data_IF_826780627771
#
_entry.id   IF_826780627771
#
_cell.length_a   1.000
_cell.length_b   1.000
_cell.length_c   1.000
_cell.angle_alpha   90.00
_cell.angle_beta   90.00
_cell.angle_gamma   90.00
#
_symmetry.space_group_name_H-M   'P 1'
#
loop_
_entity.id
_entity.type
_entity.pdbx_description
1 polymer ?
#
# COMPACT_ATOMS: atom_id res chain seq x y z
N UNK A 1 17.84 12.85 4.17
CA UNK A 1 16.73 13.68 4.07
C UNK A 1 15.78 13.08 2.71
N UNK A 2 14.59 12.21 3.59
CA UNK A 2 13.61 12.06 2.76
C UNK A 2 13.06 12.60 1.47
N UNK A 3 13.52 12.51 0.64
CA UNK A 3 12.99 13.47 -0.92
C UNK A 3 12.14 13.55 -1.36
N UNK A 4 10.32 14.34 -0.25
CA UNK A 4 9.69 14.01 -0.50
C UNK A 4 9.26 14.55 -2.07
N UNK A 5 8.62 14.27 -2.83
CA UNK A 5 8.26 14.79 -4.24
C UNK A 5 7.46 15.34 -4.28
N UNK A 6 7.62 16.90 -5.04
CA UNK A 6 7.03 17.60 -5.48
C UNK A 6 5.56 17.70 -6.15
N UNK A 7 4.51 17.25 -5.92
CA UNK A 7 3.43 17.16 -6.46
C UNK A 7 2.07 18.08 -6.64
N UNK A 8 2.52 19.12 -7.96
CA UNK A 8 1.67 20.30 -7.97
C UNK A 8 0.25 19.67 -7.79
N UNK A 9 -0.46 20.73 -7.70
CA UNK A 9 -1.98 20.41 -7.76
C UNK A 9 -2.46 21.15 -9.09
N UNK A 10 -2.71 20.14 -10.46
CA UNK A 10 -3.36 21.30 -11.59
C UNK A 10 -4.48 21.15 -11.64
N UNK A 11 -5.60 20.11 -10.33
CA UNK A 11 -7.04 20.50 -10.72
C UNK A 11 -7.14 19.68 -9.40
N UNK A 12 -8.15 20.21 -8.59
CA UNK A 12 -8.81 19.73 -7.88
C UNK A 12 -10.31 18.81 -8.10
N UNK A 13 -10.30 17.78 -7.30
CA UNK A 13 -11.31 17.19 -7.75
C UNK A 13 -12.92 17.42 -6.73
N UNK A 14 -13.91 16.65 -7.04
CA UNK A 14 -14.95 17.41 -6.46
C UNK A 14 -15.11 15.90 -5.00
N UNK A 15 -14.00 15.19 -5.11
CA UNK A 15 -14.07 13.90 -4.03
C UNK A 15 -13.09 14.45 -2.56
N UNK A 16 -11.56 15.53 -3.09
CA UNK A 16 -10.90 16.29 -2.16
C UNK A 16 -9.89 15.51 -2.73
N UNK A 17 -9.61 14.89 -3.91
CA UNK A 17 -8.30 14.39 -4.47
C UNK A 17 -8.10 15.36 -5.60
N UNK A 18 -6.80 15.33 -6.02
CA UNK A 18 -6.11 16.54 -6.95
C UNK A 18 -5.63 15.55 -8.23
N UNK A 19 -5.57 16.03 -9.85
CA UNK A 19 -4.52 15.69 -10.65
C UNK A 19 -3.07 16.49 -10.11
N UNK A 20 -2.48 15.96 -10.44
CA UNK A 20 -0.65 16.09 -10.64
C UNK A 20 -0.42 15.69 -11.95
N UNK A 21 1.01 16.08 -11.91
CA UNK A 21 2.02 15.73 -12.76
C UNK A 21 3.50 15.40 -12.12
N UNK A 22 3.95 13.81 -12.55
CA UNK A 22 5.14 13.11 -12.74
C UNK A 22 5.93 13.39 -13.72
N UNK A 23 6.95 13.87 -13.24
CA UNK A 23 8.55 13.84 -14.95
C UNK A 23 9.41 12.89 -14.09
N UNK A 24 9.59 11.44 -15.25
CA UNK A 24 10.49 10.85 -15.04
C UNK A 24 11.86 11.62 -14.41
N UNK A 25 12.72 11.10 -13.82
CA UNK A 25 13.77 11.59 -13.00
C UNK A 25 15.12 11.96 -14.35
N UNK A 26 14.91 10.85 -15.46
CA UNK A 26 16.00 11.37 -16.35
C UNK A 26 15.71 12.64 -17.16
N UNK A 27 14.21 12.87 -16.76
CA UNK A 27 14.06 13.88 -17.84
C UNK A 27 13.28 15.14 -17.08
N UNK A 28 13.90 15.01 -16.28
CA UNK A 28 13.56 16.34 -15.17
C UNK A 28 13.80 17.65 -15.50
N UNK A 29 15.16 17.77 -16.10
CA UNK A 29 15.55 18.96 -16.55
C UNK A 29 14.80 19.43 -17.79
N UNK A 30 14.55 18.98 -18.90
CA UNK A 30 13.45 18.76 -19.79
C UNK A 30 12.06 19.05 -19.93
N UNK A 31 11.84 18.44 -18.67
CA UNK A 31 10.09 17.76 -18.54
C UNK A 31 9.22 17.87 -19.27
N UNK A 32 10.37 16.36 -19.96
CA UNK A 32 9.56 15.80 -21.05
C UNK A 32 8.67 14.90 -20.71
N UNK A 33 7.82 14.83 -21.27
CA UNK A 33 6.60 13.76 -21.18
C UNK A 33 5.91 13.11 -19.91
N UNK A 34 5.38 14.63 -18.75
CA UNK A 34 5.19 14.33 -17.99
C UNK A 34 3.49 13.08 -18.39
N UNK A 35 3.69 12.51 -16.94
CA UNK A 35 2.11 11.56 -16.72
C UNK A 35 1.68 12.08 -15.90
N UNK A 36 0.28 12.23 -15.93
CA UNK A 36 -1.07 12.94 -15.27
C UNK A 36 -1.32 11.30 -14.80
N UNK A 37 -1.34 12.39 -13.17
CA UNK A 37 -1.60 11.33 -11.89
C UNK A 37 -2.56 11.80 -11.44
N UNK A 38 -2.96 10.92 -10.05
CA UNK A 38 -4.29 11.86 -9.25
C UNK A 38 -3.61 11.44 -7.85
N UNK A 39 -3.83 12.32 -7.05
CA UNK A 39 -3.23 12.05 -5.70
C UNK A 39 -4.22 12.40 -5.14
N UNK A 40 -4.34 11.32 -3.83
CA UNK A 40 -5.49 11.26 -2.38
C UNK A 40 -4.59 11.28 -1.44
N UNK A 41 -4.56 12.14 -0.71
CA UNK A 41 -4.41 12.71 0.73
C UNK A 41 -5.37 12.08 1.76
N UNK A 42 -4.63 10.97 2.72
CA UNK A 42 -5.51 10.74 3.99
C UNK A 42 -4.56 10.58 5.01
N UNK A 43 -5.31 10.02 6.28
CA UNK A 43 -4.15 10.34 7.29
C UNK A 43 -4.87 8.88 7.99
N UNK A 44 -3.59 8.47 8.32
CA UNK A 44 -3.14 6.84 9.20
C UNK A 44 -3.05 7.49 10.51
N UNK A 45 -3.62 6.49 11.63
CA UNK A 45 -3.52 7.11 13.13
C UNK A 45 -4.81 8.23 13.72
N UNK A 46 -5.07 8.21 14.76
CA UNK A 46 -5.92 8.78 15.48
C UNK A 46 -5.67 10.18 16.62
N UNK A 47 -5.87 11.32 16.47
CA UNK A 47 -5.59 12.29 17.58
C UNK A 47 -4.34 13.07 16.18
N UNK A 48 -4.14 13.67 17.85
CA UNK A 48 -2.67 14.77 17.03
C UNK A 48 -1.25 14.09 16.52
N UNK A 49 -1.29 12.58 16.44
CA UNK A 49 -0.03 11.90 15.74
C UNK A 49 -0.63 11.11 14.43
N UNK A 50 -1.78 11.59 13.92
CA UNK A 50 -1.98 11.15 12.85
C UNK A 50 -1.22 11.95 11.45
N UNK A 51 -0.40 11.05 10.62
CA UNK A 51 0.27 11.49 9.76
C UNK A 51 -0.60 11.16 8.74
N UNK A 52 -0.34 12.63 7.76
CA UNK A 52 -0.99 12.57 6.33
C UNK A 52 0.18 11.49 5.19
N UNK A 53 -0.58 10.80 4.35
CA UNK A 53 -0.19 9.74 3.46
C UNK A 53 -0.49 10.37 2.37
N UNK A 54 0.23 10.29 1.00
CA UNK A 54 -0.25 10.14 -0.25
C UNK A 54 -0.08 8.98 -0.81
N UNK A 55 -1.28 8.80 -1.65
CA UNK A 55 -1.78 7.76 -2.71
C UNK A 55 -1.51 8.14 -3.86
N UNK A 56 -0.74 7.92 -4.80
CA UNK A 56 -1.03 8.43 -6.00
C UNK A 56 -1.51 6.76 -7.27
N UNK A 57 -2.13 7.58 -7.60
CA UNK A 57 -2.84 6.15 -8.91
C UNK A 57 -2.77 7.00 -10.30
N UNK A 58 -2.85 6.22 -11.18
CA UNK A 58 -3.70 6.34 -12.69
C UNK A 58 -5.19 6.23 -13.07
N UNK A 59 -5.43 5.79 -11.86
CA UNK A 59 -7.61 6.25 -11.88
C UNK A 59 -8.07 7.45 -11.66
N UNK A 60 -7.62 8.05 -12.82
CA UNK A 60 -8.28 9.62 -13.05
C UNK A 60 -9.64 10.09 -12.43
N UNK A 61 -10.47 9.75 -12.61
CA UNK A 61 -12.11 9.39 -12.64
C UNK A 61 -12.20 9.18 -11.49
N UNK A 62 -12.77 10.25 -10.13
CA UNK A 62 -13.32 9.91 -8.68
C UNK A 62 -14.49 9.05 -8.99
N UNK A 63 -15.65 8.72 -10.45
CA UNK A 63 -16.82 8.34 -10.62
C UNK A 63 -16.24 6.62 -10.56
N UNK A 64 -14.97 6.55 -11.32
CA UNK A 64 -14.52 5.23 -11.66
C UNK A 64 -14.32 4.66 -9.74
N UNK A 65 -13.39 5.09 -9.37
CA UNK A 65 -13.04 4.67 -7.77
C UNK A 65 -12.82 6.35 -6.91
N UNK A 66 -13.54 6.60 -5.96
CA UNK A 66 -13.46 7.61 -4.97
C UNK A 66 -12.22 7.22 -3.99
N UNK A 67 -11.76 8.47 -3.96
CA UNK A 67 -10.50 8.66 -2.87
C UNK A 67 -10.57 7.91 -1.59
N UNK A 68 -11.65 7.73 -0.89
CA UNK A 68 -12.37 6.93 0.30
C UNK A 68 -12.04 5.77 -0.23
N UNK A 69 -12.81 4.95 -1.27
CA UNK A 69 -12.69 3.59 -1.74
C UNK A 69 -10.71 3.25 -2.12
N UNK A 70 -10.29 4.33 -2.63
CA UNK A 70 -8.94 3.48 -3.22
C UNK A 70 -7.69 3.58 -1.82
N UNK A 71 -8.87 4.80 -0.68
CA UNK A 71 -7.85 4.85 0.69
C UNK A 71 -7.89 3.65 1.33
N UNK A 72 -8.75 3.05 1.44
CA UNK A 72 -9.68 2.19 2.55
C UNK A 72 -8.48 1.08 2.42
N UNK A 73 -8.06 0.18 1.21
CA UNK A 73 -7.07 -0.83 1.07
C UNK A 73 -5.81 -0.43 1.84
N UNK A 74 -5.47 0.74 1.83
CA UNK A 74 -4.31 1.36 1.96
C UNK A 74 -3.44 0.82 3.12
N UNK A 75 -4.66 0.60 4.44
CA UNK A 75 -4.17 -0.15 5.57
C UNK A 75 -4.35 -0.87 5.36
N UNK A 76 -5.04 -2.24 4.47
CA UNK A 76 -4.03 -3.60 4.35
C UNK A 76 -2.97 -3.74 4.04
N UNK A 77 -2.73 -3.03 3.08
CA UNK A 77 -1.16 -3.04 2.59
C UNK A 77 0.31 -2.78 2.93
N UNK A 78 -0.50 -1.84 4.10
CA UNK A 78 0.57 -1.38 5.22
C UNK A 78 0.74 -2.36 5.88
N UNK A 79 -0.16 -3.62 6.15
CA UNK A 79 -0.01 -4.95 6.51
C UNK A 79 1.22 -5.79 6.10
N UNK A 80 1.21 -5.66 4.82
CA UNK A 80 1.78 -7.14 3.92
C UNK A 80 3.10 -5.57 3.82
N UNK A 81 3.60 -4.61 4.03
CA UNK A 81 4.80 -3.83 4.16
C UNK A 81 5.32 -4.52 5.66
N UNK A 82 4.62 -4.34 6.61
CA UNK A 82 5.10 -4.74 7.42
C UNK A 82 5.52 -6.28 8.20
N UNK A 83 4.88 -7.15 7.35
CA UNK A 83 5.49 -8.75 7.03
C UNK A 83 6.63 -9.04 6.39
N UNK A 84 6.52 -8.19 5.25
CA UNK A 84 7.78 -8.05 4.64
C UNK A 84 9.05 -7.66 5.01
N UNK A 85 8.66 -6.07 5.68
CA UNK A 85 9.57 -6.03 6.93
C UNK A 85 9.97 -7.00 8.24
N UNK A 86 8.60 -7.49 8.84
CA UNK A 86 8.92 -8.53 9.29
C UNK A 86 10.24 -9.63 9.21
N UNK A 87 9.86 -10.10 8.03
CA UNK A 87 10.73 -11.18 7.19
C UNK A 87 12.29 -10.61 6.94
N UNK A 88 12.02 -9.54 6.72
CA UNK A 88 13.41 -9.34 5.99
C UNK A 88 14.20 -7.87 7.06
N UNK A 89 13.80 -7.42 8.12
CA UNK A 89 14.42 -6.62 8.96
C UNK A 89 14.46 -7.20 10.49
N UNK A 90 12.99 -7.65 11.00
CA UNK A 90 12.77 -7.57 12.20
C UNK A 90 12.88 -9.36 12.51
N UNK A 91 13.05 -10.19 11.81
CA UNK A 91 13.59 -11.22 12.05
C UNK A 91 15.28 -11.64 11.45
N UNK A 92 15.82 -10.38 11.24
CA UNK A 92 17.58 -10.20 10.94
C UNK A 92 18.13 -10.44 12.60
N UNK A 93 17.14 -10.34 13.45
CA UNK A 93 17.94 -10.48 14.86
C UNK A 93 17.26 -11.51 15.33
N UNK A 94 17.48 -12.72 15.06
CA UNK A 94 17.52 -14.25 15.05
C UNK A 94 15.95 -14.40 15.51
N UNK A 95 15.33 -14.92 14.63
CA UNK A 95 14.30 -16.36 14.47
C UNK A 95 13.81 -16.71 13.20
N UNK A 96 14.26 -16.01 12.47
CA UNK A 96 13.81 -16.90 10.67
C UNK A 96 14.62 -17.82 10.29
N UNK A 97 14.87 -18.93 10.34
CA UNK A 97 15.77 -19.87 9.89
C UNK A 97 14.66 -20.78 9.05
N UNK A 98 15.09 -20.70 7.46
CA UNK A 98 14.47 -21.28 6.29
C UNK A 98 15.21 -22.76 6.60
N UNK A 99 14.78 -23.98 6.40
CA UNK A 99 15.34 -25.09 6.48
C UNK A 99 15.73 -25.88 5.69
N UNK A 100 15.43 -25.75 4.17
CA UNK A 100 15.95 -26.11 3.10
C UNK A 100 16.87 -25.56 3.15
N UNK A 101 17.84 -26.46 2.41
CA UNK A 101 19.26 -26.01 2.15
C UNK A 101 19.10 -25.98 0.38
N UNK A 102 17.90 -26.67 0.10
CA UNK A 102 17.72 -26.12 -1.25
C UNK A 102 16.63 -25.41 -2.28
N UNK A 103 17.60 -24.65 -3.12
CA UNK A 103 16.88 -23.34 -3.67
C UNK A 103 15.10 -23.48 -4.04
N UNK A 104 14.75 -24.56 -4.35
CA UNK A 104 13.54 -24.52 -4.20
C UNK A 104 12.49 -24.70 -3.46
N UNK A 105 13.16 -25.71 -2.02
CA UNK A 105 12.63 -25.65 -0.79
C UNK A 105 12.47 -24.68 0.02
N UNK A 106 13.55 -23.60 -0.22
CA UNK A 106 13.36 -22.51 0.15
C UNK A 106 12.09 -21.10 -0.19
N UNK A 107 12.26 -21.07 -1.37
CA UNK A 107 10.96 -20.52 -2.42
C UNK A 107 9.60 -21.08 -1.57
N UNK A 108 9.96 -22.40 -1.35
CA UNK A 108 8.51 -23.23 -0.55
C UNK A 108 8.35 -22.42 0.41
N UNK A 109 9.10 -22.37 1.67
CA UNK A 109 8.92 -21.92 2.81
C UNK A 109 8.68 -20.50 2.67
N UNK A 110 9.58 -19.58 1.95
CA UNK A 110 8.81 -18.03 1.97
C UNK A 110 7.56 -18.20 1.35
N UNK A 111 7.09 -19.07 0.04
CA UNK A 111 5.57 -18.96 0.33
C UNK A 111 4.58 -19.49 1.60
N UNK A 112 5.09 -20.21 1.79
CA UNK A 112 4.24 -20.85 3.42
C UNK A 112 4.07 -19.86 4.01
N UNK A 113 4.99 -18.65 4.47
CA UNK A 113 4.97 -17.48 5.90
C UNK A 113 3.86 -16.73 4.99
N UNK A 114 4.25 -16.43 3.94
CA UNK A 114 3.00 -15.62 2.77
C UNK A 114 1.65 -16.13 3.24
N UNK A 115 0.99 -17.53 2.97
CA UNK A 115 0.17 -18.00 2.69
C UNK A 115 -0.57 -18.15 4.09
N UNK A 116 0.64 -18.86 4.98
CA UNK A 116 -0.27 -18.87 6.56
C UNK A 116 -0.34 -16.45 6.83
N UNK A 117 0.69 -15.94 6.93
CA UNK A 117 -0.16 -14.74 6.45
C UNK A 117 -0.96 -14.15 6.31
N UNK A 118 -1.80 -14.47 5.11
CA UNK A 118 -2.75 -13.97 4.42
C UNK A 118 -4.13 -14.82 5.15
N UNK A 119 -3.52 -15.97 5.25
CA UNK A 119 -4.33 -16.68 6.11
C UNK A 119 -5.12 -16.39 7.62
N UNK A 120 -4.35 -15.97 8.32
CA UNK A 120 -4.52 -15.58 9.56
C UNK A 120 -5.37 -13.85 9.82
N UNK A 121 -5.31 -13.15 8.53
CA UNK A 121 -5.59 -12.09 8.81
C UNK A 121 -6.68 -11.66 7.65
N UNK A 122 -7.37 -12.90 7.40
CA UNK A 122 -8.94 -12.23 6.29
C UNK A 122 -9.53 -13.04 7.56
N UNK A 123 -10.49 -12.12 8.08
CA UNK A 123 -11.88 -12.64 9.14
C UNK A 123 -12.51 -13.72 8.20
N UNK A 124 -12.58 -14.77 9.62
CA UNK A 124 -13.52 -15.29 9.10
C UNK A 124 -14.96 -15.05 8.72
N UNK A 125 -14.59 -15.73 7.09
CA UNK A 125 -15.94 -15.54 6.49
C UNK A 125 -17.40 -16.55 7.68
N UNK A 126 -17.15 -16.65 8.28
CA UNK A 126 -18.31 -18.05 9.26
C UNK A 126 -18.60 -17.33 10.17
N UNK A 127 -18.77 -16.21 10.65
CA UNK A 127 -19.34 -15.66 11.53
C UNK A 127 -20.80 -14.83 11.27
N UNK A 128 -21.39 -15.65 10.38
CA UNK A 128 -23.25 -14.85 10.13
C UNK A 128 -24.07 -16.26 10.27
N UNK A 129 -24.23 -16.65 10.91
CA UNK A 129 -25.29 -17.95 10.83
C UNK A 129 -26.55 -16.98 11.24
N UNK A 130 -27.98 -16.47 10.43
CA UNK A 130 -28.72 -15.92 11.22
C UNK A 130 -29.44 -16.77 12.23
N UNK A 131 -29.59 -17.02 13.16
CA UNK A 131 -30.13 -17.80 13.74
C UNK A 131 -31.74 -17.98 13.93
N UNK A 132 -31.92 -19.43 13.47
CA UNK A 132 -33.32 -20.28 13.30
C UNK A 132 -34.24 -20.20 14.24
N UNK A 133 -35.33 -19.41 14.62
CA UNK A 133 -36.24 -19.55 15.34
C UNK A 133 -37.77 -18.67 15.00
#
# INVERSE_FOLDING_TARGET
>A
MKNSAVLPVVEALHDGSYLSEIVAARDKNRRADPVTVRVIEYTLGTGADGMVYRLITTILDPQAASAADLAAPYAQRWEIETTLDEIKTHQGGARLVLRSQHPAGVEQEIYAFLLVHHALRRPDARSSQPGRT
#
